data_IF_169755461789
#
_entry.id   IF_169755461789
#
_cell.length_a   1.000
_cell.length_b   1.000
_cell.length_c   1.000
_cell.angle_alpha   90.00
_cell.angle_beta   90.00
_cell.angle_gamma   90.00
#
_symmetry.space_group_name_H-M   'P 1'
#
loop_
_entity.id
_entity.type
_entity.pdbx_description
1 polymer ?
#
# COMPACT_ATOMS: atom_id res chain seq x y z
N UNK A 1 -5.96 12.57 9.82
CA UNK A 1 -4.35 11.85 9.28
C UNK A 1 -3.93 12.08 8.35
N UNK A 2 -2.59 11.92 8.11
CA UNK A 2 -1.97 11.96 6.56
C UNK A 2 -1.19 10.45 7.04
N UNK A 3 -0.94 9.70 5.52
CA UNK A 3 -0.34 8.90 5.11
C UNK A 3 0.77 8.86 3.68
N UNK A 4 1.47 8.95 3.76
CA UNK A 4 2.81 8.73 3.02
C UNK A 4 3.09 7.69 2.21
N UNK A 5 2.78 7.42 0.89
CA UNK A 5 3.29 6.18 0.44
C UNK A 5 4.16 6.69 -0.74
N UNK A 6 5.34 5.84 -0.80
CA UNK A 6 6.21 5.83 -1.98
C UNK A 6 5.57 4.84 -2.72
N UNK A 7 6.13 5.15 -4.18
CA UNK A 7 5.39 4.30 -5.27
C UNK A 7 6.73 3.48 -5.41
N UNK A 8 6.33 2.25 -6.03
CA UNK A 8 7.23 1.31 -6.61
C UNK A 8 8.48 1.94 -7.42
N UNK A 9 9.72 1.22 -7.48
CA UNK A 9 10.77 1.82 -8.86
C UNK A 9 10.02 1.43 -9.83
N UNK A 10 10.00 2.53 -10.53
CA UNK A 10 9.23 2.72 -12.14
C UNK A 10 10.77 2.76 -12.80
N UNK A 11 11.54 2.16 -12.72
CA UNK A 11 12.02 2.01 -13.35
C UNK A 11 11.59 1.46 -14.96
N UNK A 12 10.61 2.13 -15.50
CA UNK A 12 10.15 2.21 -16.76
C UNK A 12 11.29 3.32 -17.51
N UNK A 13 11.92 2.11 -18.51
CA UNK A 13 12.57 2.18 -20.04
C UNK A 13 11.37 2.85 -20.60
N UNK A 14 11.26 4.20 -21.25
CA UNK A 14 9.78 4.81 -21.62
C UNK A 14 8.55 4.67 -21.04
N UNK A 15 8.62 6.39 -21.21
CA UNK A 15 7.50 7.68 -21.10
C UNK A 15 6.62 7.34 -20.16
N UNK A 16 5.64 5.93 -19.49
CA UNK A 16 4.79 5.95 -19.11
C UNK A 16 4.48 6.12 -17.66
N UNK A 17 5.06 6.95 -16.93
CA UNK A 17 5.13 7.10 -15.32
C UNK A 17 4.00 7.97 -15.01
N UNK A 18 3.72 8.67 -15.39
CA UNK A 18 2.27 9.50 -15.48
C UNK A 18 1.33 8.54 -15.64
N UNK A 19 1.04 7.80 -16.32
CA UNK A 19 -0.23 6.94 -16.54
C UNK A 19 -0.13 6.28 -15.05
N UNK A 20 1.30 5.26 -14.31
CA UNK A 20 1.38 4.67 -13.63
C UNK A 20 0.49 5.25 -11.72
N UNK A 21 1.34 6.65 -12.28
CA UNK A 21 1.32 7.53 -11.02
C UNK A 21 -0.79 8.14 -11.17
N UNK A 22 -1.21 8.16 -12.43
CA UNK A 22 -2.62 8.03 -12.28
C UNK A 22 -3.67 7.12 -12.48
N UNK A 23 -3.08 6.29 -12.71
CA UNK A 23 -4.03 4.48 -12.34
C UNK A 23 -3.75 4.42 -10.90
N UNK A 24 -2.46 4.40 -10.75
CA UNK A 24 -2.29 4.28 -8.78
C UNK A 24 -3.68 4.66 -8.05
N UNK A 25 -3.58 6.45 -8.25
CA UNK A 25 -4.24 7.12 -7.45
C UNK A 25 -5.50 6.90 -7.83
N UNK A 26 -6.11 6.20 -9.02
CA UNK A 26 -7.83 5.68 -9.51
C UNK A 26 -7.37 4.91 -8.59
N UNK A 27 -6.96 4.11 -8.63
CA UNK A 27 -7.21 2.72 -7.73
C UNK A 27 -7.09 2.59 -6.38
N UNK A 28 -6.22 3.54 -5.66
CA UNK A 28 -6.33 4.18 -4.19
C UNK A 28 -7.86 5.09 -4.08
N UNK A 29 -7.98 5.90 -4.89
CA UNK A 29 -9.68 6.25 -4.74
C UNK A 29 -10.78 5.63 -4.58
N UNK A 30 -10.51 4.06 -5.57
CA UNK A 30 -12.07 3.14 -5.56
C UNK A 30 -11.61 2.60 -4.64
N UNK A 31 -10.94 2.25 -3.92
CA UNK A 31 -10.68 1.27 -2.77
C UNK A 31 -11.19 1.74 -1.38
N UNK A 32 -11.09 3.69 -1.08
CA UNK A 32 -11.62 4.26 -0.81
C UNK A 32 -12.26 5.36 -0.52
N UNK A 33 -13.25 4.72 -1.77
CA UNK A 33 -13.98 5.28 -1.59
C UNK A 33 -15.81 5.39 -0.99
N UNK A 34 -16.11 6.63 -0.80
CA UNK A 34 -17.30 6.90 0.19
C UNK A 34 -16.60 7.31 1.71
N UNK A 35 -15.37 7.14 1.92
CA UNK A 35 -14.32 7.59 3.29
C UNK A 35 -14.29 9.18 3.32
N UNK A 36 -14.56 10.15 2.66
CA UNK A 36 -14.07 11.34 2.34
C UNK A 36 -12.52 11.41 2.52
N UNK A 37 -11.77 10.48 1.96
CA UNK A 37 -10.41 10.42 1.86
C UNK A 37 -9.70 11.78 0.90
N UNK A 38 -8.86 12.89 1.11
CA UNK A 38 -8.57 13.50 0.28
C UNK A 38 -7.08 12.63 -0.34
N UNK A 39 -7.26 11.98 -1.51
CA UNK A 39 -6.48 11.74 -2.32
C UNK A 39 -5.29 12.67 -2.78
N UNK A 40 -4.12 12.75 -2.93
CA UNK A 40 -3.04 13.95 -4.04
C UNK A 40 -1.83 12.97 -4.30
N UNK A 41 -1.45 13.12 -5.68
CA UNK A 41 0.01 12.44 -5.82
C UNK A 41 0.64 13.81 -6.29
N UNK A 42 2.13 13.87 -5.67
CA UNK A 42 3.16 15.25 -6.18
C UNK A 42 4.53 14.27 -6.16
N UNK A 43 5.34 14.34 -6.84
CA UNK A 43 6.71 14.02 -7.05
C UNK A 43 6.96 12.62 -7.16
N UNK A 44 6.29 11.80 -7.33
CA UNK A 44 6.38 9.98 -7.06
C UNK A 44 5.98 9.65 -5.57
N UNK A 45 5.42 10.42 -4.85
CA UNK A 45 4.98 10.13 -3.57
C UNK A 45 2.95 10.00 -3.35
N UNK A 46 1.91 9.55 -2.86
CA UNK A 46 1.16 9.29 -2.76
C UNK A 46 1.03 9.52 -1.43
N UNK A 47 -0.08 10.80 -1.05
CA UNK A 47 -1.04 11.27 0.20
C UNK A 47 -2.29 11.42 0.09
N UNK A 48 -2.40 10.37 1.56
CA UNK A 48 -4.16 10.39 1.97
C UNK A 48 -4.18 11.11 2.91
N UNK A 49 -5.13 12.24 2.79
CA UNK A 49 -5.47 12.81 4.13
C UNK A 49 -6.99 12.13 4.72
N UNK A 50 -6.89 11.93 5.69
CA UNK A 50 -8.55 11.15 6.46
C UNK A 50 -9.03 11.56 7.74
N UNK A 51 -9.99 11.42 7.95
CA UNK A 51 -10.89 11.46 9.42
C UNK A 51 -9.94 9.70 9.91
N UNK A 52 -10.06 9.73 11.53
CA UNK A 52 -9.75 8.49 12.34
C UNK A 52 -10.85 7.40 12.36
N UNK A 53 -11.86 7.25 11.92
CA UNK A 53 -12.72 6.55 11.62
C UNK A 53 -12.23 5.90 9.99
N UNK A 54 -11.34 6.83 9.30
CA UNK A 54 -11.25 5.71 8.28
C UNK A 54 -9.78 5.22 8.16
N UNK A 55 -8.91 5.26 9.12
CA UNK A 55 -7.68 4.84 9.46
C UNK A 55 -7.31 3.44 9.00
N UNK A 56 -8.11 2.55 9.57
CA UNK A 56 -8.40 1.01 9.40
C UNK A 56 -8.12 0.75 7.85
N UNK A 57 -9.22 1.38 7.60
CA UNK A 57 -9.26 0.71 5.87
C UNK A 57 -8.03 1.23 4.92
N UNK A 58 -7.64 2.57 5.37
CA UNK A 58 -6.84 3.14 5.39
C UNK A 58 -5.20 2.15 5.07
N UNK A 59 -5.02 1.98 6.17
CA UNK A 59 -3.98 0.95 6.08
C UNK A 59 -4.17 -0.54 5.39
N UNK A 60 -5.33 -0.79 6.15
CA UNK A 60 -5.55 -2.30 5.20
C UNK A 60 -5.04 -1.85 3.33
N UNK A 61 -5.81 -0.62 2.63
CA UNK A 61 -5.23 -0.73 1.13
C UNK A 61 -4.40 -0.71 0.94
N UNK A 62 -3.42 0.63 1.81
CA UNK A 62 -1.93 0.83 1.32
C UNK A 62 -1.03 -0.86 1.89
N UNK A 63 -1.51 -1.34 2.53
CA UNK A 63 -0.68 -2.79 2.74
C UNK A 63 -1.24 -3.94 1.55
N UNK A 64 -2.23 -3.85 0.40
CA UNK A 64 -2.54 -4.45 -0.62
C UNK A 64 -2.73 -4.02 -1.62
N UNK A 65 -2.05 -2.59 -1.49
CA UNK A 65 -2.23 -2.36 -2.96
C UNK A 65 -0.92 -2.13 -3.60
N UNK A 66 -1.46 -2.40 -4.69
CA UNK A 66 -0.40 -3.24 -5.85
C UNK A 66 0.32 -1.93 -6.14
N UNK A 67 1.88 -1.31 -6.42
CA UNK A 67 2.42 -0.51 -6.67
C UNK A 67 3.21 0.29 -5.75
N UNK A 68 2.85 0.01 -4.49
CA UNK A 68 3.70 0.56 -3.36
C UNK A 68 4.60 0.11 -2.73
N UNK A 69 5.86 0.62 -2.53
CA UNK A 69 7.22 -0.35 -1.75
C UNK A 69 6.84 -0.52 -0.42
N UNK A 70 6.14 1.11 0.09
CA UNK A 70 6.25 1.18 0.95
C UNK A 70 5.90 2.41 1.93
N UNK A 71 5.02 2.36 2.81
CA UNK A 71 4.44 3.79 3.45
C UNK A 71 4.57 3.83 5.15
N UNK A 72 4.10 5.02 5.52
CA UNK A 72 3.69 5.74 6.88
C UNK A 72 2.74 6.57 7.11
N UNK A 73 2.54 6.44 7.98
CA UNK A 73 1.51 7.36 9.03
C UNK A 73 2.44 8.44 9.67
N UNK A 74 1.93 9.60 8.90
CA UNK A 74 2.93 11.20 9.27
C UNK A 74 1.48 12.03 10.15
N UNK A 75 2.59 12.64 10.97
CA UNK A 75 2.06 13.95 11.67
C UNK A 75 2.22 15.12 11.09
N UNK A 76 1.46 15.86 10.25
CA UNK A 76 1.51 17.34 10.06
C UNK A 76 1.64 18.11 11.02
N UNK A 77 2.67 19.31 10.99
CA UNK A 77 2.62 20.33 11.74
C UNK A 77 2.91 21.78 10.74
N UNK A 78 3.00 22.48 11.21
CA UNK A 78 3.30 23.89 10.95
C UNK A 78 4.83 24.11 10.79
N UNK A 79 5.12 24.79 9.66
CA UNK A 79 6.61 25.53 9.48
C UNK A 79 6.81 26.07 10.21
N UNK A 80 7.26 25.56 11.59
CA UNK A 80 7.83 26.49 12.28
C UNK A 80 8.86 25.23 12.98
N UNK A 81 9.80 26.08 13.49
CA UNK A 81 11.28 24.98 14.39
C UNK A 81 10.51 24.09 15.26
N UNK A 82 9.64 25.10 16.26
CA UNK A 82 8.83 24.48 17.60
C UNK A 82 7.99 23.45 17.12
N UNK A 83 7.10 23.09 16.21
CA UNK A 83 6.12 22.50 15.67
C UNK A 83 6.81 21.41 15.29
N UNK A 84 7.82 21.67 14.48
CA UNK A 84 9.10 20.26 14.38
C UNK A 84 9.30 19.44 15.53
N UNK A 85 10.17 20.42 16.44
CA UNK A 85 10.77 19.45 17.46
C UNK A 85 9.32 18.68 18.37
N UNK A 86 8.25 19.66 18.73
CA UNK A 86 7.13 18.90 19.06
C UNK A 86 6.70 18.03 18.37
N UNK A 87 6.54 17.67 17.40
CA UNK A 87 6.04 16.16 16.24
C UNK A 87 7.17 15.64 16.73
N UNK A 88 8.46 15.31 16.40
CA UNK A 88 9.67 14.97 16.61
C UNK A 88 9.71 13.89 17.47
N UNK A 89 9.40 14.98 18.84
CA UNK A 89 9.47 14.44 20.26
C UNK A 89 8.47 13.57 20.33
N UNK A 90 6.85 13.87 19.85
CA UNK A 90 5.54 12.95 20.19
C UNK A 90 6.08 11.59 19.13
N UNK A 91 6.70 11.73 18.49
CA UNK A 91 7.05 9.76 17.43
C UNK A 91 8.15 9.57 18.60
N UNK A 92 9.18 10.43 18.37
CA UNK A 92 10.04 9.39 19.59
C UNK A 92 9.61 9.09 20.76
N UNK A 93 8.92 9.40 21.48
CA UNK A 93 8.03 8.96 22.46
C UNK A 93 7.31 7.64 22.50
N UNK A 94 6.49 7.72 21.19
CA UNK A 94 5.88 6.64 21.08
C UNK A 94 7.05 5.64 20.35
N UNK A 95 8.00 5.39 19.74
CA UNK A 95 9.40 4.24 19.43
C UNK A 95 9.79 4.22 20.84
N UNK A 96 10.43 5.00 21.75
CA UNK A 96 10.77 4.85 23.11
C UNK A 96 9.67 3.72 23.92
N UNK A 97 8.71 4.17 23.69
CA UNK A 97 7.56 3.12 24.63
C UNK A 97 7.36 1.81 24.05
N UNK A 98 8.01 1.70 22.20
CA UNK A 98 7.93 0.91 22.35
C UNK A 98 9.43 0.06 21.89
N UNK A 99 10.35 0.49 22.72
CA UNK A 99 11.67 -0.24 23.46
C UNK A 99 12.64 0.46 22.49
N UNK A 100 12.66 1.08 21.73
CA UNK A 100 13.66 1.62 20.98
C UNK A 100 14.41 2.71 22.06
N UNK A 101 15.77 1.99 22.00
CA UNK A 101 16.96 2.49 22.62
C UNK A 101 17.64 3.68 22.23
N UNK A 102 18.13 3.26 20.90
CA UNK A 102 18.33 4.58 19.65
C UNK A 102 17.42 5.19 18.65
N UNK A 103 18.22 6.38 18.31
CA UNK A 103 17.39 6.75 17.23
C UNK A 103 18.34 7.77 16.18
N UNK A 104 17.95 7.77 15.04
CA UNK A 104 18.20 9.42 13.93
C UNK A 104 17.59 9.76 13.57
N UNK A 105 17.59 11.11 13.41
CA UNK A 105 16.29 12.07 12.36
C UNK A 105 16.89 12.57 11.25
N UNK A 106 16.27 12.11 10.02
CA UNK A 106 16.77 12.46 9.10
C UNK A 106 15.91 13.38 8.39
N UNK A 107 16.31 14.81 8.14
CA UNK A 107 15.64 15.75 7.79
C UNK A 107 15.73 16.18 6.33
N UNK A 108 14.49 16.39 5.48
CA UNK A 108 15.12 16.47 3.65
C UNK A 108 14.08 17.60 3.90
N UNK A 109 14.67 18.63 2.72
CA UNK A 109 14.08 19.89 2.46
C UNK A 109 13.89 19.93 1.19
N UNK A 110 12.44 20.43 0.85
CA UNK A 110 12.81 20.16 -0.74
C UNK A 110 11.81 21.99 -0.97
N UNK A 111 11.57 22.45 0.17
CA UNK A 111 11.11 23.85 0.24
C UNK A 111 12.56 24.26 0.18
N UNK A 112 13.23 25.02 -0.51
CA UNK A 112 14.61 26.08 -0.05
C UNK A 112 14.30 27.32 1.06
N UNK A 113 12.96 27.59 0.85
CA UNK A 113 12.54 29.08 1.59
C UNK A 113 12.40 28.83 3.42
N UNK A 114 12.46 27.29 3.73
CA UNK A 114 12.88 27.62 5.12
C UNK A 114 13.90 27.94 5.78
N UNK A 115 13.56 28.41 6.91
CA UNK A 115 15.07 29.06 7.88
C UNK A 115 15.82 28.42 7.93
N UNK A 116 16.05 27.23 8.19
CA UNK A 116 17.21 26.36 8.47
C UNK A 116 17.43 25.14 7.46
N UNK A 117 18.58 24.93 7.90
CA UNK A 117 19.27 23.48 6.69
C UNK A 117 18.91 22.02 7.68
N UNK A 118 18.33 20.93 6.62
CA UNK A 118 18.18 19.80 6.89
C UNK A 118 19.05 19.63 8.03
N UNK A 119 20.46 19.70 8.10
CA UNK A 119 21.29 19.58 9.46
C UNK A 119 20.85 20.36 11.15
N UNK A 120 20.49 21.73 10.79
CA UNK A 120 20.09 22.34 11.34
C UNK A 120 18.59 21.55 12.34
N UNK A 121 17.73 21.08 11.69
CA UNK A 121 16.70 20.58 11.94
C UNK A 121 16.38 19.43 12.96
N UNK A 122 17.95 18.55 12.28
CA UNK A 122 17.99 17.45 13.13
C UNK A 122 18.92 18.14 14.52
N UNK A 123 19.72 18.61 14.46
CA UNK A 123 20.27 19.09 16.02
C UNK A 123 19.46 19.98 16.65
N UNK A 124 18.37 20.60 16.16
CA UNK A 124 17.42 21.62 16.87
C UNK A 124 16.30 20.10 17.49
N UNK A 125 15.78 19.38 16.92
CA UNK A 125 14.83 19.07 17.35
C UNK A 125 15.95 17.61 18.02
N UNK A 126 17.09 17.27 17.77
CA UNK A 126 17.29 16.21 18.44
C UNK A 126 17.74 16.25 20.15
N UNK A 127 17.94 17.18 20.30
CA UNK A 127 18.11 17.58 22.08
C UNK A 127 17.23 17.07 22.69
N UNK A 128 16.13 17.65 22.71
CA UNK A 128 14.80 16.93 23.29
C UNK A 128 14.71 15.32 23.28
N UNK A 129 14.78 14.88 22.19
CA UNK A 129 14.77 13.33 22.13
C UNK A 129 15.85 12.60 22.70
N UNK A 130 17.32 13.15 23.28
CA UNK A 130 18.54 12.80 23.54
C UNK A 130 17.64 12.22 25.25
N UNK A 131 16.96 12.61 25.72
CA UNK A 131 16.30 12.37 27.19
C UNK A 131 15.49 11.30 26.93
N UNK A 132 14.84 10.06 26.23
CA UNK A 132 14.14 9.58 25.81
C UNK A 132 15.14 8.32 25.21
N UNK A 133 16.16 8.67 24.59
CA UNK A 133 16.78 7.84 23.72
C UNK A 133 18.18 8.41 23.14
N UNK A 134 18.99 6.86 22.85
CA UNK A 134 20.45 7.47 22.80
C UNK A 134 20.84 7.72 21.00
N UNK A 135 21.71 8.64 20.74
CA UNK A 135 21.82 8.96 19.28
C UNK A 135 22.81 8.27 18.70
N UNK A 136 22.21 7.55 17.41
CA UNK A 136 23.08 6.42 16.85
C UNK A 136 22.95 6.75 15.13
N UNK A 137 23.51 7.58 14.20
CA UNK A 137 23.49 7.68 13.34
C UNK A 137 24.10 6.47 12.28
N UNK A 138 24.65 5.83 12.85
CA UNK A 138 24.53 4.00 11.71
C UNK A 138 23.84 2.90 11.96
N UNK A 139 23.74 2.74 12.77
CA UNK A 139 22.83 1.63 13.29
C UNK A 139 21.01 1.83 14.01
N UNK A 140 20.76 3.22 13.70
CA UNK A 140 19.19 3.34 15.00
C UNK A 140 18.49 2.78 14.90
N UNK A 141 17.93 2.16 16.10
CA UNK A 141 16.88 1.36 15.99
C UNK A 141 15.51 2.00 15.63
N UNK A 142 15.52 3.21 15.80
CA UNK A 142 14.54 3.47 14.81
C UNK A 142 14.97 5.25 14.24
N UNK A 143 14.46 5.51 12.80
CA UNK A 143 14.68 6.89 12.18
C UNK A 143 13.40 7.60 12.08
N UNK A 144 13.34 8.86 12.23
CA UNK A 144 12.20 9.83 12.55
C UNK A 144 12.59 10.24 11.49
N UNK A 145 12.17 10.46 10.16
CA UNK A 145 11.88 11.18 8.97
C UNK A 145 11.05 12.57 9.46
N UNK A 146 11.94 13.99 8.85
CA UNK A 146 10.99 15.17 9.10
C UNK A 146 11.49 15.68 7.44
N UNK A 147 10.26 15.66 6.89
CA UNK A 147 9.92 16.26 5.48
C UNK A 147 9.64 17.66 5.36
N UNK A 148 10.09 18.86 4.54
CA UNK A 148 9.95 20.49 4.79
C UNK A 148 9.56 20.52 3.35
N UNK A 149 8.06 20.53 2.57
CA UNK A 149 7.71 20.61 1.54
C UNK A 149 6.78 21.80 1.67
N UNK A 150 5.68 21.71 0.99
CA UNK A 150 4.53 22.17 1.31
C UNK A 150 3.88 22.37 2.06
N UNK A 151 4.04 21.43 3.04
CA UNK A 151 3.66 20.56 4.63
C UNK A 151 4.71 20.31 4.81
N UNK A 152 4.84 20.05 6.40
CA UNK A 152 5.71 19.15 6.99
C UNK A 152 5.31 17.97 7.77
N UNK A 153 6.15 17.29 7.24
CA UNK A 153 5.56 15.45 7.78
C UNK A 153 6.32 15.07 8.93
N UNK A 154 6.32 14.31 10.14
CA UNK A 154 7.49 13.87 10.62
C UNK A 154 6.65 12.62 10.66
N UNK A 155 7.45 11.41 10.75
CA UNK A 155 7.17 10.31 10.43
C UNK A 155 8.29 9.17 10.88
N UNK A 156 8.06 8.24 11.52
CA UNK A 156 9.08 6.76 11.61
C UNK A 156 9.07 6.15 10.50
N UNK A 157 9.90 4.21 10.78
CA UNK A 157 9.89 3.76 9.71
C UNK A 157 9.14 2.94 9.25
N UNK A 158 9.17 3.10 7.60
CA UNK A 158 7.86 2.70 6.85
C UNK A 158 7.68 1.30 6.31
N UNK A 159 6.77 0.87 6.71
CA UNK A 159 5.55 -0.03 6.78
C UNK A 159 6.20 -0.73 5.60
N UNK A 160 6.07 -2.10 5.00
CA UNK A 160 6.76 -2.55 3.25
C UNK A 160 5.25 -2.88 2.88
N UNK A 161 5.08 -2.21 1.35
CA UNK A 161 4.17 -1.91 0.75
C UNK A 161 3.80 -3.50 -0.33
N UNK A 162 3.39 -4.12 -0.89
CA UNK A 162 3.62 -5.03 -1.97
C UNK A 162 4.57 -5.17 -3.11
N UNK A 163 4.67 -4.00 -3.38
CA UNK A 163 5.17 -3.32 -4.51
C UNK A 163 4.81 -4.02 -5.45
N UNK A 164 5.42 -4.27 -6.71
CA UNK A 164 4.54 -4.26 -8.07
C UNK A 164 4.23 -3.54 -8.80
N UNK A 165 3.24 -3.43 -9.76
CA UNK A 165 2.82 -2.59 -10.52
C UNK A 165 1.39 -2.30 -10.18
N UNK A 166 0.92 -0.99 -10.47
CA UNK A 166 -0.32 -0.54 -10.11
C UNK A 166 -1.29 -1.42 -11.22
N UNK A 167 -2.75 -2.34 -10.48
CA UNK A 167 -3.74 -3.36 -11.49
C UNK A 167 -3.83 -2.26 -12.32
N UNK A 168 -4.15 -2.80 -13.38
CA UNK A 168 -4.47 -2.02 -14.86
C UNK A 168 -3.43 -1.82 -15.39
N UNK A 169 -2.68 -1.79 -15.37
CA UNK A 169 -1.42 -1.04 -15.69
C UNK A 169 -1.04 -2.03 -17.27
N UNK A 170 -1.42 -3.33 -16.64
CA UNK A 170 -0.72 -4.14 -18.32
C UNK A 170 -2.34 -4.70 -18.80
N UNK A 171 -2.15 -5.71 -19.72
CA UNK A 171 -3.89 -6.21 -20.16
C UNK A 171 -4.72 -7.48 -18.99
N UNK A 172 -5.59 -7.14 -19.64
CA UNK A 172 -6.85 -8.14 -18.68
C UNK A 172 -6.35 -9.17 -19.43
N UNK A 173 -6.91 -10.45 -18.26
CA UNK A 173 -6.99 -12.00 -18.06
C UNK A 173 -7.59 -12.52 -17.46
N UNK A 174 -8.40 -13.89 -17.95
CA UNK A 174 -9.46 -14.39 -17.43
C UNK A 174 -8.57 -15.79 -16.54
N UNK A 175 -8.52 -15.62 -15.39
CA UNK A 175 -8.16 -16.90 -14.48
C UNK A 175 -9.02 -17.94 -14.44
N UNK A 176 -8.66 -18.80 -14.78
CA UNK A 176 -9.14 -20.35 -14.45
C UNK A 176 -8.89 -20.60 -12.84
N UNK A 177 -9.54 -20.53 -12.10
CA UNK A 177 -9.88 -20.54 -10.58
C UNK A 177 -10.52 -21.94 -10.41
N UNK A 178 -9.95 -22.59 -9.44
CA UNK A 178 -10.02 -23.79 -8.41
C UNK A 178 -10.23 -23.48 -7.23
N UNK A 179 -10.43 -25.13 -6.75
CA UNK A 179 -10.45 -25.34 -5.14
C UNK A 179 -8.69 -25.02 -4.74
N UNK A 180 -7.93 -25.76 -5.50
CA UNK A 180 -6.80 -25.96 -5.56
C UNK A 180 -5.82 -24.24 -5.09
N UNK A 181 -4.80 -24.75 -4.64
CA UNK A 181 -3.85 -23.63 -3.72
C UNK A 181 -3.21 -22.88 -5.28
N UNK A 182 -2.61 -23.25 -6.24
CA UNK A 182 -1.90 -22.80 -7.62
C UNK A 182 -2.62 -21.88 -8.15
N UNK A 183 -3.89 -22.12 -8.77
CA UNK A 183 -4.49 -21.16 -9.18
C UNK A 183 -4.39 -19.19 -9.02
N UNK A 184 -4.55 -19.62 -7.36
CA UNK A 184 -5.05 -18.04 -6.83
C UNK A 184 -3.96 -17.82 -6.68
N UNK A 185 -2.80 -18.65 -6.48
CA UNK A 185 -0.94 -17.90 -6.62
C UNK A 185 -1.06 -17.60 -7.70
N UNK A 186 -1.57 -18.27 -8.96
CA UNK A 186 -0.92 -17.76 -10.28
C UNK A 186 -1.46 -16.50 -10.70
N UNK A 187 -3.29 -16.39 -9.93
CA UNK A 187 -3.52 -15.09 -9.89
C UNK A 187 -2.98 -13.28 -9.52
N UNK A 188 -2.54 -13.86 -8.08
CA UNK A 188 -1.67 -12.99 -7.26
C UNK A 188 -0.56 -12.85 -8.27
N UNK A 189 -0.07 -13.46 -9.14
CA UNK A 189 1.18 -13.55 -9.46
C UNK A 189 0.94 -12.74 -10.55
N UNK A 190 0.36 -12.38 -11.27
CA UNK A 190 -0.21 -11.64 -12.34
C UNK A 190 -0.61 -10.55 -12.09
N UNK A 191 -1.75 -10.03 -11.09
CA UNK A 191 -2.25 -9.30 -10.43
C UNK A 191 -0.89 -8.13 -9.97
N UNK A 192 0.07 -9.22 -9.15
CA UNK A 192 1.51 -8.11 -9.02
C UNK A 192 2.31 -7.48 -10.48
N UNK A 193 2.42 -7.73 -11.66
CA UNK A 193 2.83 -7.81 -12.87
C UNK A 193 1.74 -6.57 -13.53
N UNK A 194 1.12 -5.90 -12.73
CA UNK A 194 0.03 -5.11 -13.16
C UNK A 194 -1.35 -5.59 -14.16
N UNK A 195 -1.74 -6.94 -14.32
CA UNK A 195 -2.94 -7.70 -15.00
C UNK A 195 -3.89 -7.32 -14.18
N UNK A 196 -4.89 -6.86 -14.59
CA UNK A 196 -6.58 -7.01 -14.59
C UNK A 196 -6.79 -8.34 -14.49
N UNK A 197 -7.62 -8.73 -13.57
CA UNK A 197 -8.29 -10.34 -13.65
C UNK A 197 -9.44 -10.38 -13.36
N UNK A 198 -10.14 -11.37 -13.93
CA UNK A 198 -10.94 -11.48 -13.55
C UNK A 198 -11.54 -13.48 -13.30
N UNK A 199 -11.83 -14.01 -12.31
CA UNK A 199 -12.49 -15.48 -12.39
C UNK A 199 -13.40 -15.81 -12.76
N UNK A 200 -12.44 -17.26 -13.32
CA UNK A 200 -13.63 -17.89 -14.18
C UNK A 200 -13.74 -19.56 -13.72
N UNK A 201 -14.55 -20.20 -12.49
CA UNK A 201 -14.91 -21.37 -11.98
C UNK A 201 -16.03 -22.46 -12.41
N UNK A 202 -15.47 -23.49 -13.45
CA UNK A 202 -16.38 -24.16 -13.59
C UNK A 202 -16.82 -25.21 -12.92
N UNK A 203 -18.23 -24.98 -12.37
CA UNK A 203 -18.92 -26.21 -11.30
C UNK A 203 -19.99 -27.30 -12.07
N UNK A 204 -19.63 -28.37 -11.71
CA UNK A 204 -20.66 -29.63 -11.94
C UNK A 204 -21.57 -29.77 -11.04
N UNK A 205 -22.74 -29.21 -10.24
CA UNK A 205 -23.44 -29.62 -9.59
C UNK A 205 -24.25 -30.59 -10.08
N UNK A 206 -24.90 -32.08 -8.95
CA UNK A 206 -24.57 -32.40 -8.56
C UNK A 206 -23.43 -33.14 -7.98
N UNK A 207 -22.01 -33.19 -8.89
CA UNK A 207 -20.55 -33.93 -9.04
C UNK A 207 -19.66 -32.96 -7.83
N UNK A 208 -19.75 -31.61 -8.19
CA UNK A 208 -19.13 -30.91 -7.20
C UNK A 208 -20.30 -30.18 -5.61
N UNK A 209 -19.61 -30.16 -5.07
CA UNK A 209 -20.23 -30.14 -3.44
C UNK A 209 -20.57 -28.46 -3.54
N UNK A 210 -21.35 -27.73 -2.46
CA UNK A 210 -21.62 -26.36 -2.47
C UNK A 210 -20.51 -25.72 -1.84
N UNK A 211 -19.51 -26.95 -1.02
CA UNK A 211 -18.42 -26.59 0.04
C UNK A 211 -17.31 -26.12 -1.01
N UNK A 212 -17.14 -26.98 -2.03
CA UNK A 212 -16.03 -26.85 -3.18
C UNK A 212 -16.57 -25.03 -3.69
N UNK A 213 -17.70 -25.08 -4.08
CA UNK A 213 -17.66 -23.77 -4.71
C UNK A 213 -17.70 -22.70 -3.62
N UNK A 214 -18.00 -23.08 -2.26
CA UNK A 214 -17.54 -21.93 -1.13
C UNK A 214 -15.97 -21.81 -1.16
N UNK A 215 -15.54 -23.04 -1.09
CA UNK A 215 -13.98 -22.51 -1.65
C UNK A 215 -13.55 -21.29 -2.31
N UNK A 216 -13.68 -22.06 -3.44
CA UNK A 216 -13.32 -20.68 -4.64
C UNK A 216 -13.89 -19.50 -4.22
N UNK A 217 -15.39 -19.58 -3.55
CA UNK A 217 -15.37 -17.69 -3.36
C UNK A 217 -14.30 -17.17 -2.79
N UNK A 218 -14.26 -18.09 -1.92
CA UNK A 218 -13.62 -17.45 -0.40
C UNK A 218 -11.52 -17.68 -0.72
N UNK A 219 -11.53 -18.11 -2.10
CA UNK A 219 -10.27 -17.65 -2.74
C UNK A 219 -10.34 -16.72 -3.53
N UNK A 220 -10.91 -16.17 -4.48
CA UNK A 220 -11.47 -15.41 -5.13
C UNK A 220 -11.48 -13.96 -4.50
N UNK A 221 -12.27 -14.02 -3.21
CA UNK A 221 -12.72 -12.65 -2.16
C UNK A 221 -11.24 -12.30 -1.78
N UNK A 222 -10.07 -13.04 -1.27
CA UNK A 222 -9.13 -12.95 -1.08
C UNK A 222 -7.97 -12.44 -1.63
N UNK A 223 -8.18 -12.77 -3.69
CA UNK A 223 -7.75 -11.80 -4.55
C UNK A 223 -7.92 -10.65 -4.85
N UNK A 224 -9.31 -10.76 -4.33
CA UNK A 224 -10.08 -8.96 -4.64
C UNK A 224 -9.34 -7.94 -3.79
N UNK A 225 -9.17 -8.22 -3.28
CA UNK A 225 -8.24 -7.35 -2.04
C UNK A 225 -7.01 -6.64 -2.83
N UNK A 226 -6.41 -7.21 -3.59
CA UNK A 226 -5.01 -6.66 -4.72
C UNK A 226 -5.87 -6.58 -5.84
N UNK A 227 -7.08 -6.73 -6.15
CA UNK A 227 -7.44 -6.93 -7.40
C UNK A 227 -8.01 -5.26 -7.72
N UNK A 228 -8.63 -4.69 -6.64
CA UNK A 228 -9.82 -3.43 -6.59
C UNK A 228 -10.76 -4.16 -6.80
N UNK A 229 -11.10 -4.62 -8.16
CA UNK A 229 -11.94 -5.27 -8.57
C UNK A 229 -12.28 -6.33 -9.21
N UNK A 230 -12.66 -7.26 -8.78
CA UNK A 230 -12.67 -8.76 -9.27
C UNK A 230 -13.77 -9.06 -9.39
N UNK A 231 -13.97 -9.89 -10.74
CA UNK A 231 -15.62 -10.80 -10.90
C UNK A 231 -15.56 -11.99 -10.68
N UNK A 232 -15.87 -12.72 -10.57
CA UNK A 232 -16.07 -14.20 -10.11
C UNK A 232 -17.70 -14.82 -11.23
N UNK A 233 -17.01 -15.26 -12.12
CA UNK A 233 -17.88 -16.09 -13.16
C UNK A 233 -17.92 -17.63 -12.90
N UNK A 234 -19.42 -18.23 -12.12
CA UNK A 234 -19.64 -19.33 -12.09
C UNK A 234 -20.36 -20.16 -13.06
N UNK A 235 -19.45 -20.99 -14.26
CA UNK A 235 -20.19 -21.63 -15.20
C UNK A 235 -20.30 -22.95 -14.88
N UNK A 236 -21.93 -23.28 -15.40
CA UNK A 236 -22.39 -24.47 -15.13
C UNK A 236 -21.86 -25.39 -16.22
N UNK A 237 -21.27 -26.48 -15.80
CA UNK A 237 -20.31 -27.28 -16.60
C UNK A 237 -20.60 -29.07 -16.53
N UNK A 238 -21.84 -29.41 -15.60
CA UNK A 238 -22.24 -30.88 -16.02
C UNK A 238 -22.81 -31.28 -17.13
N UNK A 239 -23.55 -30.48 -17.75
CA UNK A 239 -24.06 -31.35 -19.21
C UNK A 239 -23.15 -31.38 -20.07
N UNK A 240 -21.87 -30.43 -19.95
CA UNK A 240 -20.74 -30.60 -21.08
C UNK A 240 -20.25 -31.44 -21.11
N UNK A 241 -19.72 -31.67 -19.14
CA UNK A 241 -19.01 -33.15 -18.90
C UNK A 241 -19.79 -34.14 -18.91
N UNK A 242 -20.63 -34.44 -18.96
CA UNK A 242 -21.36 -35.87 -19.00
C UNK A 242 -21.63 -35.94 -20.53
N UNK A 243 -21.94 -35.13 -21.18
CA UNK A 243 -21.15 -35.37 -22.75
C UNK A 243 -20.03 -35.99 -23.13
N UNK A 244 -19.35 -35.13 -22.78
CA UNK A 244 -17.56 -35.88 -22.96
C UNK A 244 -17.92 -37.10 -22.45
N UNK A 245 -17.94 -37.43 -20.92
CA UNK A 245 -18.12 -38.25 -20.71
C UNK A 245 -18.33 -40.06 -21.60
N UNK A 246 -19.77 -39.65 -22.10
CA UNK A 246 -20.08 -40.57 -22.94
C UNK A 246 -19.74 -40.75 -24.13
N UNK A 247 -18.84 -39.58 -24.91
CA UNK A 247 -18.91 -39.10 -26.14
C UNK A 247 -17.16 -39.24 -26.68
N UNK A 248 -16.06 -39.26 -25.19
CA UNK A 248 -15.01 -39.45 -25.39
C UNK A 248 -14.52 -40.67 -25.70
N UNK A 249 -13.62 -40.95 -26.49
CA UNK A 249 -12.81 -42.08 -26.77
C UNK A 249 -12.03 -42.78 -25.82
#
# INVERSE_FOLDING_TARGET
MTYLAKLGELTLKGSNLQEFENLLKHNTAACLNGLGCKISLMAGRLYIDCDESAAEKVEFTLNHLLGITGWAKATVCEKTIEAINQAVYDNALLQAKKGCKTFKIDARRADKGFPLTSYQICCESAGRVEELMKVDVHNPDCTIYVEVRERVFVYTDSEIGCRGLPVGSSSKGLLLLSGGLDSPVAGYRMLRRGMKIECCYFHSYPYTSDEAKQKVVTLAQKLAYYGITTYLNIIPFTEVQMKIKEKAP
#
